data_IF_334358616632
#
_entry.id   IF_334358616632
#
_cell.length_a   1.000
_cell.length_b   1.000
_cell.length_c   1.000
_cell.angle_alpha   90.00
_cell.angle_beta   90.00
_cell.angle_gamma   90.00
#
_symmetry.space_group_name_H-M   'P 1'
#
loop_
_entity.id
_entity.type
_entity.pdbx_description
1 polymer ?
#
# COMPACT_ATOMS: atom_id res chain seq x y z
N UNK A 1 -32.92 -2.97 8.33
CA UNK A 1 -31.66 -1.90 7.49
C UNK A 1 -30.27 -1.67 7.69
N UNK A 2 -29.54 -2.98 8.60
CA UNK A 2 -28.28 -2.98 7.96
C UNK A 2 -28.09 -4.34 7.65
N UNK A 3 -29.28 -4.76 7.29
CA UNK A 3 -29.43 -6.99 7.38
C UNK A 3 -29.11 -7.15 6.01
N UNK A 4 -29.04 -6.24 4.59
CA UNK A 4 -28.46 -6.50 3.50
C UNK A 4 -27.04 -6.31 3.52
N UNK A 5 -25.97 -5.85 3.98
CA UNK A 5 -24.65 -6.08 4.16
C UNK A 5 -23.85 -7.23 4.83
N UNK A 6 -24.74 -7.59 5.56
CA UNK A 6 -24.52 -8.95 6.22
C UNK A 6 -24.46 -10.11 5.51
N UNK A 7 -25.46 -9.86 4.10
CA UNK A 7 -26.34 -11.50 3.75
C UNK A 7 -24.88 -11.62 2.13
N UNK A 8 -24.20 -10.23 1.81
CA UNK A 8 -23.51 -10.52 0.58
C UNK A 8 -21.88 -10.97 0.91
N UNK A 9 -21.53 -11.33 2.02
CA UNK A 9 -20.11 -11.82 2.50
C UNK A 9 -20.60 -13.42 3.05
N UNK A 10 -19.95 -14.04 2.25
CA UNK A 10 -20.42 -15.85 3.18
C UNK A 10 -19.11 -15.64 4.01
N UNK A 11 -19.65 -15.51 4.96
CA UNK A 11 -18.68 -16.14 6.16
C UNK A 11 -18.39 -14.98 7.51
N UNK A 12 -18.53 -15.16 8.85
CA UNK A 12 -18.38 -14.70 9.82
C UNK A 12 -17.63 -13.47 9.96
N UNK A 13 -18.01 -12.38 10.96
CA UNK A 13 -17.37 -11.66 11.27
C UNK A 13 -15.79 -11.09 11.17
N UNK A 14 -14.98 -12.26 12.02
CA UNK A 14 -13.65 -12.67 11.28
C UNK A 14 -12.84 -12.20 10.03
N UNK A 15 -13.95 -13.24 9.37
CA UNK A 15 -13.42 -13.03 8.33
C UNK A 15 -13.58 -11.78 6.85
N UNK A 16 -14.60 -11.00 7.22
CA UNK A 16 -14.75 -9.60 6.92
C UNK A 16 -13.38 -8.56 7.51
N UNK A 17 -13.31 -8.88 9.30
CA UNK A 17 -12.17 -8.12 9.01
C UNK A 17 -10.97 -8.45 8.53
N UNK A 18 -10.37 -10.06 8.36
CA UNK A 18 -9.59 -10.78 7.83
C UNK A 18 -8.70 -10.10 6.31
N UNK A 19 -10.71 -9.96 5.58
CA UNK A 19 -10.50 -9.40 4.27
C UNK A 19 -10.13 -8.08 3.66
N UNK A 20 -10.79 -7.06 5.41
CA UNK A 20 -10.31 -5.61 4.88
C UNK A 20 -8.81 -5.35 5.41
N UNK A 21 -8.42 -6.70 6.42
CA UNK A 21 -6.98 -6.14 6.94
C UNK A 21 -6.10 -6.53 5.42
N UNK A 22 -6.20 -7.64 4.93
CA UNK A 22 -5.72 -8.16 3.70
C UNK A 22 -5.39 -6.57 2.65
N UNK A 23 -6.36 -6.56 2.33
CA UNK A 23 -6.31 -4.81 1.37
C UNK A 23 -5.93 -3.78 1.58
N UNK A 24 -5.70 -3.56 2.72
CA UNK A 24 -4.57 -2.56 3.37
C UNK A 24 -3.42 -3.02 3.44
N UNK A 25 -3.26 -3.97 3.65
CA UNK A 25 -1.70 -4.83 3.36
C UNK A 25 -1.71 -4.84 1.96
N UNK A 26 -2.27 -5.16 1.30
CA UNK A 26 -2.15 -5.51 -0.41
C UNK A 26 -1.82 -3.58 -0.68
N UNK A 27 -3.10 -2.83 -0.35
CA UNK A 27 -2.33 -1.52 -0.70
C UNK A 27 -1.19 -0.80 -0.19
N UNK A 28 -0.26 -1.01 0.69
CA UNK A 28 0.64 -0.40 1.47
C UNK A 28 1.78 -1.18 0.32
N UNK A 29 1.61 -2.54 0.18
CA UNK A 29 2.63 -3.38 -0.32
C UNK A 29 2.90 -2.70 -1.28
N UNK A 30 1.50 -2.41 -2.54
CA UNK A 30 1.60 -1.95 -3.87
C UNK A 30 2.31 -0.21 -3.97
N UNK A 31 2.16 0.38 -2.57
CA UNK A 31 2.63 1.75 -2.49
C UNK A 31 4.25 1.62 -2.31
N UNK A 32 4.85 0.77 -1.44
CA UNK A 32 6.24 0.80 -1.58
C UNK A 32 6.54 -0.27 -2.78
N UNK A 33 6.32 -1.02 -3.11
CA UNK A 33 6.62 -1.75 -4.33
C UNK A 33 6.77 -1.04 -5.95
N UNK A 34 5.67 -0.26 -6.03
CA UNK A 34 5.52 0.63 -7.32
C UNK A 34 5.29 1.64 -6.93
N UNK A 35 4.35 2.39 -5.87
CA UNK A 35 4.32 3.83 -5.83
C UNK A 35 5.71 4.65 -5.61
N UNK A 36 6.72 4.14 -4.28
CA UNK A 36 7.30 4.80 -4.44
C UNK A 36 8.46 4.94 -5.57
N UNK A 37 9.53 3.61 -6.08
CA UNK A 37 9.70 3.58 -7.20
C UNK A 37 9.31 4.53 -8.54
N UNK A 38 7.70 4.58 -8.67
CA UNK A 38 7.64 5.60 -9.65
C UNK A 38 7.78 6.96 -9.27
N UNK A 39 7.48 7.59 -8.24
CA UNK A 39 7.71 8.77 -7.31
C UNK A 39 8.83 9.16 -7.34
N UNK A 40 9.81 8.09 -7.00
CA UNK A 40 11.11 8.96 -7.38
C UNK A 40 11.86 9.36 -8.44
N UNK A 41 11.00 8.91 -9.32
CA UNK A 41 11.46 9.40 -10.58
C UNK A 41 11.20 11.09 -11.09
N UNK A 42 10.08 11.58 -9.95
CA UNK A 42 9.65 12.74 -10.44
C UNK A 42 10.60 13.74 -9.02
N UNK A 43 10.61 13.24 -8.53
CA UNK A 43 10.47 13.85 -6.82
C UNK A 43 12.35 13.38 -5.70
N UNK A 44 12.89 14.29 -5.72
CA UNK A 44 14.46 13.82 -5.27
C UNK A 44 14.49 13.25 -3.75
N UNK A 45 13.48 12.67 -3.09
CA UNK A 45 13.29 12.60 -1.83
C UNK A 45 14.19 11.59 -1.32
N UNK A 46 14.51 10.60 -2.31
CA UNK A 46 15.23 9.62 -1.91
C UNK A 46 16.82 9.02 -2.46
N UNK A 47 17.38 10.50 -2.81
CA UNK A 47 18.78 10.65 -3.59
C UNK A 47 19.60 10.81 -2.08
N UNK A 48 20.57 9.90 -1.96
CA UNK A 48 21.45 10.51 -1.26
C UNK A 48 22.62 11.52 -0.83
N UNK A 49 22.46 12.57 0.11
CA UNK A 49 23.12 13.66 -0.33
C UNK A 49 24.67 13.47 -0.24
N UNK A 50 24.89 12.26 0.20
CA UNK A 50 26.48 11.58 0.99
C UNK A 50 26.85 10.94 -0.56
N UNK A 51 27.84 11.37 -2.04
CA UNK A 51 28.01 10.67 -2.96
C UNK A 51 27.58 11.48 -4.46
N UNK A 52 26.83 12.43 -4.57
CA UNK A 52 26.70 12.74 -5.96
C UNK A 52 27.81 13.71 -6.81
N UNK A 53 28.43 14.14 -5.03
CA UNK A 53 29.54 14.56 -5.91
C UNK A 53 31.22 14.78 -5.85
N UNK A 54 31.54 12.91 -5.90
CA UNK A 54 32.59 12.18 -6.53
C UNK A 54 32.35 11.54 -7.21
N UNK A 55 32.10 12.59 -8.42
CA UNK A 55 32.50 12.03 -10.06
C UNK A 55 33.65 12.91 -9.93
N UNK A 56 34.76 12.74 -11.21
CA UNK A 56 35.38 13.44 -11.08
C UNK A 56 35.20 13.94 -12.57
#
# INVERSE_FOLDING_TARGET
MYSWLFHHLPGPLWLRIAISLVLIGVALVLMVLYLFPWMSQYTQFTDSTIGSQSQP
#
